data_IF_022913827998
#
_entry.id   IF_022913827998
#
_cell.length_a   1.000
_cell.length_b   1.000
_cell.length_c   1.000
_cell.angle_alpha   90.00
_cell.angle_beta   90.00
_cell.angle_gamma   90.00
#
_symmetry.space_group_name_H-M   'P 1'
#
loop_
_entity.id
_entity.type
_entity.pdbx_description
1 polymer ?
#
# COMPACT_ATOMS: atom_id res chain seq x y z
N UNK A 1 4.54 -19.39 10.15
CA UNK A 1 4.41 -19.96 11.15
C UNK A 1 4.84 -19.21 12.29
N UNK A 2 4.87 -19.90 13.89
CA UNK A 2 4.60 -19.49 15.24
C UNK A 2 6.60 -18.74 15.24
N UNK A 3 7.06 -19.49 14.92
CA UNK A 3 8.95 -19.40 14.66
C UNK A 3 8.72 -18.11 14.05
N UNK A 4 8.23 -17.66 12.87
CA UNK A 4 8.82 -16.54 11.77
C UNK A 4 8.10 -15.22 12.41
N UNK A 5 7.22 -15.58 13.57
CA UNK A 5 6.34 -14.52 14.30
C UNK A 5 7.38 -14.32 15.21
N UNK A 6 7.69 -15.01 16.08
CA UNK A 6 8.91 -14.54 16.69
C UNK A 6 10.04 -14.15 16.77
N UNK A 7 10.53 -14.21 15.60
CA UNK A 7 11.46 -14.31 15.04
C UNK A 7 11.61 -12.58 14.03
N UNK A 8 10.52 -12.29 13.73
CA UNK A 8 10.38 -10.54 13.82
C UNK A 8 9.64 -9.75 14.80
N UNK A 9 9.53 -10.39 15.55
CA UNK A 9 9.29 -9.37 17.18
C UNK A 9 11.09 -9.66 17.54
N UNK A 10 11.83 -10.67 17.53
CA UNK A 10 13.05 -9.75 17.83
C UNK A 10 13.60 -8.71 16.98
N UNK A 11 13.37 -8.60 15.81
CA UNK A 11 13.99 -7.43 15.15
C UNK A 11 13.24 -5.88 14.74
N UNK A 12 12.78 -6.24 16.40
CA UNK A 12 11.71 -4.74 16.31
C UNK A 12 10.20 -4.47 16.08
N UNK A 13 9.67 -3.49 16.39
CA UNK A 13 8.79 -3.43 14.89
C UNK A 13 8.58 -2.21 14.43
N UNK A 14 8.31 -2.91 12.44
CA UNK A 14 8.12 -1.68 11.78
C UNK A 14 7.37 -0.47 12.60
N UNK A 15 7.64 0.67 12.13
CA UNK A 15 6.83 1.72 12.20
C UNK A 15 6.36 2.01 10.61
N UNK A 16 5.44 3.02 10.73
CA UNK A 16 5.14 4.25 9.68
C UNK A 16 6.06 5.23 9.81
N UNK A 17 6.50 5.46 8.01
CA UNK A 17 7.26 6.09 7.80
C UNK A 17 7.05 7.56 8.14
N UNK A 18 7.59 8.70 8.26
CA UNK A 18 7.39 9.83 8.82
C UNK A 18 6.33 10.76 7.61
N UNK A 19 5.42 11.06 8.57
CA UNK A 19 4.25 12.21 7.92
C UNK A 19 3.17 10.99 6.93
N UNK A 20 3.97 9.50 7.22
CA UNK A 20 2.99 8.67 6.38
C UNK A 20 1.26 8.64 6.88
N UNK A 21 1.11 8.42 8.64
CA UNK A 21 -0.06 7.98 8.36
C UNK A 21 -0.90 9.39 8.64
N UNK A 22 -0.83 10.60 8.44
CA UNK A 22 -1.01 11.38 7.93
C UNK A 22 -1.38 11.71 6.44
N UNK A 23 -0.50 11.34 5.58
CA UNK A 23 -0.63 10.98 3.89
C UNK A 23 -1.88 10.20 3.84
N UNK A 24 -1.82 9.29 4.67
CA UNK A 24 -3.27 7.85 4.69
C UNK A 24 -4.09 8.60 4.57
N UNK A 25 -4.21 9.38 5.86
CA UNK A 25 -5.47 9.91 6.28
C UNK A 25 -5.79 11.18 5.18
N UNK A 26 -5.06 11.89 4.82
CA UNK A 26 -5.15 12.76 3.79
C UNK A 26 -5.98 12.48 2.43
N UNK A 27 -5.49 11.13 1.79
CA UNK A 27 -5.56 10.70 0.43
C UNK A 27 -7.10 10.17 0.87
N UNK A 28 -7.43 9.38 1.83
CA UNK A 28 -9.24 9.03 2.03
C UNK A 28 -9.93 10.64 2.19
N UNK A 29 -9.50 11.45 2.98
CA UNK A 29 -10.04 12.78 2.98
C UNK A 29 -10.34 13.28 1.63
N UNK A 30 -9.34 12.88 0.42
CA UNK A 30 -9.44 13.22 -0.75
C UNK A 30 -10.48 12.19 -1.58
N UNK A 31 -11.01 11.39 -1.30
CA UNK A 31 -11.55 10.86 -1.73
C UNK A 31 -11.13 9.21 -2.62
N UNK A 32 -10.21 8.85 -2.09
CA UNK A 32 -9.16 7.42 -2.36
C UNK A 32 -9.45 6.28 -1.39
N UNK A 33 -9.69 5.16 -2.50
CA UNK A 33 -9.80 4.09 -1.94
C UNK A 33 -8.66 3.67 -1.62
N UNK A 34 -7.96 2.68 -0.06
CA UNK A 34 -6.76 2.72 0.05
C UNK A 34 -7.32 1.47 0.50
N UNK A 35 -5.94 0.68 -0.45
CA UNK A 35 -5.49 -1.29 0.12
C UNK A 35 -3.98 -1.98 0.16
N UNK A 36 -3.91 -2.69 0.86
CA UNK A 36 -2.06 -3.13 0.69
C UNK A 36 -1.93 -4.12 0.73
N UNK A 37 -0.78 -4.40 -0.08
CA UNK A 37 -0.98 -5.56 -0.80
C UNK A 37 0.80 -5.59 -0.40
N UNK A 38 1.09 -6.42 0.21
CA UNK A 38 2.25 -6.97 1.19
C UNK A 38 2.84 -8.52 1.38
N UNK A 39 4.09 -8.69 0.98
CA UNK A 39 5.32 -9.66 0.89
C UNK A 39 5.40 -9.84 2.43
N UNK A 40 5.18 -10.72 3.05
CA UNK A 40 5.29 -10.97 4.20
C UNK A 40 5.38 -12.67 4.76
N UNK A 41 6.26 -12.99 5.98
CA UNK A 41 6.14 -14.53 5.92
C UNK A 41 5.19 -14.62 7.50
N UNK A 42 4.79 -13.45 8.20
CA UNK A 42 4.04 -13.90 9.55
C UNK A 42 2.65 -13.33 9.14
N UNK A 43 1.79 -13.96 9.55
CA UNK A 43 -0.11 -13.71 9.42
C UNK A 43 -0.49 -12.98 9.50
N UNK A 44 -0.26 -11.95 11.09
CA UNK A 44 -0.49 -10.83 11.90
C UNK A 44 0.21 -9.57 11.34
N UNK A 45 0.86 -9.31 11.08
CA UNK A 45 2.09 -8.52 11.27
C UNK A 45 1.65 -6.54 10.70
N UNK A 46 0.63 -7.63 9.18
CA UNK A 46 0.12 -5.71 9.15
C UNK A 46 -1.11 -5.38 10.02
N UNK A 47 -1.91 -6.39 10.24
CA UNK A 47 -3.15 -6.28 10.78
C UNK A 47 -3.02 -5.97 12.39
N UNK A 48 -1.53 -6.26 12.89
CA UNK A 48 -1.43 -5.93 14.11
C UNK A 48 -0.75 -4.09 13.98
N UNK A 49 -0.05 -3.86 13.22
CA UNK A 49 0.90 -2.65 12.97
C UNK A 49 -0.28 -1.56 12.73
N UNK A 50 -1.93 -2.01 11.99
CA UNK A 50 -2.41 -1.20 11.10
C UNK A 50 -3.20 -0.73 12.49
N UNK A 51 -3.84 -1.95 13.52
CA UNK A 51 -4.50 -2.00 14.36
C UNK A 51 -3.43 -0.92 15.70
N UNK A 52 -2.07 -0.74 15.89
CA UNK A 52 -1.70 -0.30 17.31
C UNK A 52 -1.08 1.07 16.08
N UNK A 53 -1.18 1.45 14.95
CA UNK A 53 -0.95 2.53 14.74
C UNK A 53 -2.32 3.48 14.40
N UNK A 54 -3.46 3.14 14.26
CA UNK A 54 -4.75 3.77 13.68
C UNK A 54 -5.18 3.96 12.56
N UNK A 55 -4.45 2.65 12.04
CA UNK A 55 -5.07 3.37 10.71
C UNK A 55 -5.84 1.94 9.86
N UNK A 56 -5.89 0.82 10.52
CA UNK A 56 -6.99 -0.07 9.85
C UNK A 56 -8.03 0.55 8.66
N UNK A 57 -8.66 1.82 10.01
CA UNK A 57 -10.20 2.23 9.18
C UNK A 57 -10.22 2.81 7.84
N UNK A 58 -8.63 3.12 7.45
CA UNK A 58 -8.37 3.77 6.75
C UNK A 58 -8.01 2.61 4.91
N UNK A 59 -8.02 1.59 5.35
CA UNK A 59 -7.53 0.91 4.38
C UNK A 59 -8.28 -0.25 3.97
N UNK A 60 -9.43 -0.21 2.99
CA UNK A 60 -10.71 -0.97 2.57
C UNK A 60 -9.97 -2.77 1.59
N UNK A 61 -8.67 -2.66 1.93
CA UNK A 61 -8.12 -3.99 1.57
C UNK A 61 -7.08 -4.32 2.05
N UNK A 62 -6.77 -5.50 2.83
CA UNK A 62 -5.58 -5.42 2.78
C UNK A 62 -5.27 -7.04 2.51
N UNK A 63 -4.15 -7.18 1.41
CA UNK A 63 -3.64 -8.29 1.07
C UNK A 63 -1.88 -9.23 1.53
N UNK A 64 -2.06 -10.22 1.59
CA UNK A 64 -0.68 -10.50 2.63
C UNK A 64 -0.63 -11.81 1.80
N UNK A 65 0.81 -11.68 1.55
CA UNK A 65 1.65 -12.72 0.97
C UNK A 65 1.63 -14.34 1.57
N UNK A 66 1.33 -13.88 3.19
CA UNK A 66 1.43 -14.76 4.26
C UNK A 66 0.06 -15.67 4.50
N UNK A 67 -1.17 -14.77 3.89
CA UNK A 67 -2.18 -15.70 3.92
C UNK A 67 -2.85 -16.00 2.45
N UNK A 68 -2.53 -15.40 1.58
CA UNK A 68 -2.84 -15.87 0.11
C UNK A 68 -1.97 -16.85 -0.61
N UNK A 69 -0.90 -16.79 0.01
CA UNK A 69 0.37 -17.83 -0.34
C UNK A 69 0.71 -17.78 -1.90
N UNK A 70 0.43 -15.76 -2.17
CA UNK A 70 0.68 -15.57 -3.66
C UNK A 70 1.66 -14.49 -3.19
N UNK A 71 2.82 -14.09 -3.66
CA UNK A 71 3.85 -12.99 -3.66
C UNK A 71 3.81 -12.20 -4.88
N UNK A 72 4.30 -11.33 -4.75
CA UNK A 72 4.61 -9.95 -5.77
C UNK A 72 6.06 -10.49 -6.27
N UNK A 73 5.42 -10.58 -7.93
CA UNK A 73 5.07 -9.70 -8.51
C UNK A 73 3.91 -10.68 -9.18
N UNK A 74 3.54 -11.94 -8.72
CA UNK A 74 2.68 -13.04 -9.17
C UNK A 74 1.27 -11.87 -9.58
N UNK A 75 0.15 -11.82 -10.51
CA UNK A 75 -0.89 -10.99 -11.14
C UNK A 75 -1.81 -11.87 -9.74
N UNK A 76 -2.20 -12.75 -9.30
CA UNK A 76 -3.49 -13.11 -8.51
C UNK A 76 -3.48 -12.17 -7.26
N UNK A 77 -2.69 -11.22 -6.60
CA UNK A 77 -2.31 -11.17 -4.78
C UNK A 77 -2.94 -9.42 -5.54
N UNK A 78 -3.01 -8.92 -6.70
CA UNK A 78 -3.39 -7.70 -7.34
C UNK A 78 -4.82 -7.49 -7.77
N UNK A 79 -5.44 -8.21 -8.56
CA UNK A 79 -6.64 -9.09 -8.99
C UNK A 79 -7.74 -9.08 -7.26
N UNK A 80 -7.14 -10.28 -6.73
CA UNK A 80 -7.66 -10.13 -5.14
C UNK A 80 -7.78 -8.55 -4.37
N UNK A 81 -6.65 -7.76 -4.48
CA UNK A 81 -7.23 -6.48 -3.95
C UNK A 81 -8.22 -5.36 -5.02
N UNK A 82 -8.16 -5.63 -6.10
CA UNK A 82 -9.18 -4.86 -7.20
C UNK A 82 -10.39 -5.76 -6.85
N UNK A 83 -10.80 -6.88 -6.64
CA UNK A 83 -11.65 -7.81 -6.38
C UNK A 83 -12.78 -7.30 -5.38
N UNK A 84 -11.83 -6.97 -4.15
CA UNK A 84 -12.66 -6.75 -2.89
C UNK A 84 -13.11 -5.30 -2.38
N UNK A 85 -12.28 -4.38 -3.35
CA UNK A 85 -12.79 -3.23 -3.84
C UNK A 85 -13.53 -2.70 -4.91
N UNK A 86 -13.98 -3.46 -5.55
CA UNK A 86 -14.74 -3.70 -6.92
C UNK A 86 -13.74 -2.38 -7.89
N UNK A 87 -12.96 -2.07 -8.11
CA UNK A 87 -12.05 -1.37 -8.59
C UNK A 87 -11.91 -2.19 -9.97
N UNK A 88 -11.77 -1.16 -11.32
CA UNK A 88 -10.88 -1.83 -12.29
C UNK A 88 -9.86 -1.10 -12.60
N UNK A 89 -8.72 -1.87 -13.04
CA UNK A 89 -6.81 -1.80 -13.00
C UNK A 89 -6.70 -0.07 -13.36
N UNK A 90 -6.82 0.05 -14.49
CA UNK A 90 -6.45 1.46 -15.21
C UNK A 90 -7.13 2.40 -14.16
N UNK A 91 -8.16 2.18 -13.34
CA UNK A 91 -8.27 3.28 -12.43
C UNK A 91 -7.72 3.06 -11.07
N UNK A 92 -6.84 2.05 -10.78
CA UNK A 92 -5.91 1.68 -9.89
C UNK A 92 -4.33 2.42 -10.26
N UNK A 93 -3.67 2.46 -8.80
CA UNK A 93 -2.50 3.48 -8.43
C UNK A 93 -1.71 2.41 -7.84
N UNK A 94 -0.46 1.45 -8.19
CA UNK A 94 0.09 1.30 -7.24
C UNK A 94 1.15 1.72 -6.72
N UNK A 95 1.94 2.11 -5.71
CA UNK A 95 2.87 2.87 -4.86
C UNK A 95 3.74 1.85 -4.16
N UNK A 96 4.94 1.81 -4.31
CA UNK A 96 5.87 0.67 -4.05
C UNK A 96 7.34 1.45 -4.04
N UNK A 97 8.54 0.58 -3.13
CA UNK A 97 9.78 0.79 -3.16
C UNK A 97 10.57 -0.03 -3.87
N UNK A 98 9.67 -1.02 -4.39
CA UNK A 98 11.03 -2.44 -5.46
C UNK A 98 10.38 -2.16 -6.55
N UNK A 99 11.02 -2.26 -7.46
CA UNK A 99 10.88 -1.60 -8.76
C UNK A 99 10.58 -2.94 -9.64
N UNK A 100 11.15 -4.54 -9.02
CA UNK A 100 11.09 -5.49 -9.61
C UNK A 100 9.63 -6.37 -9.35
N UNK A 101 9.48 -6.18 -8.03
CA UNK A 101 8.35 -6.52 -7.50
C UNK A 101 6.73 -5.81 -7.62
N UNK A 102 6.62 -4.71 -7.23
CA UNK A 102 6.18 -3.74 -7.07
C UNK A 102 5.62 -2.98 -8.35
N UNK A 103 6.40 -2.89 -9.24
CA UNK A 103 6.25 -1.85 -10.51
C UNK A 103 5.69 -2.60 -11.64
N UNK A 104 6.73 -3.78 -11.94
CA UNK A 104 6.66 -4.91 -12.51
C UNK A 104 5.16 -5.44 -12.49
N UNK A 105 5.17 -6.06 -11.01
CA UNK A 105 3.52 -6.16 -10.77
C UNK A 105 2.24 -5.75 -10.65
N UNK A 106 2.24 -4.89 -10.63
CA UNK A 106 1.17 -3.76 -11.29
C UNK A 106 0.81 -3.21 -12.62
N UNK A 107 1.55 -3.17 -13.37
CA UNK A 107 2.06 -3.18 -14.80
C UNK A 107 1.27 -4.82 -15.77
N UNK A 108 1.93 -5.80 -14.89
CA UNK A 108 1.42 -6.84 -15.43
C UNK A 108 -0.33 -7.13 -15.22
N UNK A 109 -0.32 -6.08 -14.58
CA UNK A 109 -2.11 -6.08 -14.25
C UNK A 109 -2.92 -5.07 -14.53
N UNK A 110 -2.38 -4.12 -15.91
CA UNK A 110 -3.03 -2.85 -16.15
C UNK A 110 -3.01 -2.09 -15.57
N UNK A 111 -2.25 -1.55 -14.18
CA UNK A 111 -2.86 -0.55 -13.26
C UNK A 111 -2.41 0.69 -14.00
N UNK A 112 -3.51 1.50 -14.09
CA UNK A 112 -3.35 3.32 -14.86
C UNK A 112 -2.04 3.86 -14.33
N UNK A 113 -1.29 3.84 -12.91
CA UNK A 113 -0.50 4.56 -12.72
C UNK A 113 0.45 3.55 -11.88
N UNK A 114 1.69 3.83 -12.09
CA UNK A 114 2.47 3.16 -11.20
C UNK A 114 3.36 4.54 -10.47
N UNK A 115 4.01 4.56 -8.91
CA UNK A 115 4.39 5.34 -8.22
C UNK A 115 5.72 4.85 -7.76
N UNK A 116 7.00 5.13 -7.64
CA UNK A 116 7.97 4.27 -6.88
C UNK A 116 8.52 5.97 -5.84
N UNK A 117 8.63 5.30 -4.17
CA UNK A 117 8.87 6.18 -3.42
C UNK A 117 10.87 5.60 -3.26
N UNK A 118 11.53 6.61 -3.62
CA UNK A 118 12.73 6.18 -3.41
C UNK A 118 13.21 6.83 -2.28
N UNK A 119 13.07 6.11 -1.00
CA UNK A 119 13.76 7.11 0.16
C UNK A 119 15.19 6.92 0.24
N UNK A 120 16.04 6.46 -0.59
CA UNK A 120 17.40 6.33 -0.29
C UNK A 120 17.80 7.27 -1.86
N UNK A 121 18.07 8.74 -1.93
CA UNK A 121 17.97 9.49 -3.23
C UNK A 121 19.43 9.36 -3.47
N UNK A 122 20.60 9.12 -2.86
CA UNK A 122 21.73 8.79 -3.47
C UNK A 122 21.81 7.69 -4.14
N UNK A 123 20.94 6.98 -3.87
CA UNK A 123 21.15 5.62 -4.60
C UNK A 123 20.46 5.33 -5.58
N UNK A 124 20.97 5.34 -7.26
CA UNK A 124 20.47 5.12 -8.24
C UNK A 124 19.67 4.22 -8.29
N UNK A 125 18.38 4.48 -8.98
CA UNK A 125 17.11 3.36 -9.14
C UNK A 125 17.90 2.61 -11.04
N UNK A 126 17.95 1.17 -10.99
CA UNK A 126 18.40 0.22 -11.76
C UNK A 126 17.02 0.46 -12.28
N UNK A 127 17.06 1.10 -13.66
CA UNK A 127 15.63 1.03 -14.20
C UNK A 127 15.63 0.21 -16.06
N UNK A 128 14.99 -0.20 -16.36
CA UNK A 128 14.22 -1.03 -17.49
C UNK A 128 13.25 -0.63 -18.10
N UNK A 129 12.67 -0.54 -19.05
CA UNK A 129 11.57 -0.51 -19.99
C UNK A 129 10.05 -1.41 -19.54
N UNK A 130 10.20 -2.52 -18.70
CA UNK A 130 9.33 -3.10 -18.12
C UNK A 130 9.48 -2.63 -16.36
N UNK A 131 10.51 -2.11 -15.32
CA UNK A 131 10.17 -1.86 -14.30
C UNK A 131 10.26 0.00 -14.34
N UNK A 132 9.89 0.67 -15.07
CA UNK A 132 10.39 2.36 -14.83
C UNK A 132 8.43 2.62 -14.51
N UNK A 133 8.43 3.12 -13.64
CA UNK A 133 7.11 4.00 -12.93
C UNK A 133 6.99 4.98 -13.63
N UNK A 134 5.68 5.65 -13.74
CA UNK A 134 5.19 6.50 -14.34
C UNK A 134 5.39 7.89 -13.19
N UNK A 135 5.60 7.92 -12.10
CA UNK A 135 6.15 8.72 -11.22
C UNK A 135 7.17 7.91 -10.45
N UNK A 136 8.00 9.32 -9.68
CA UNK A 136 8.86 9.01 -8.52
C UNK A 136 8.74 10.55 -7.29
N UNK A 137 8.69 9.17 -6.42
CA UNK A 137 8.41 10.68 -5.27
C UNK A 137 9.78 9.57 -4.37
N UNK A 138 10.26 11.10 -3.46
CA UNK A 138 11.59 10.59 -2.35
C UNK A 138 10.79 10.24 -0.77
N UNK A 139 9.74 11.33 -0.24
CA UNK A 139 9.39 11.20 0.88
C UNK A 139 7.53 10.40 0.74
N UNK A 140 7.44 9.46 1.46
CA UNK A 140 5.72 9.03 1.45
C UNK A 140 4.28 10.66 1.29
N UNK A 141 5.06 11.72 2.03
CA UNK A 141 4.13 12.76 1.86
C UNK A 141 4.04 13.69 0.70
N UNK A 142 4.65 13.11 -0.04
CA UNK A 142 5.18 13.93 -0.84
C UNK A 142 4.16 12.98 -2.42
N UNK A 143 3.47 11.81 -2.41
CA UNK A 143 2.35 11.73 -2.65
C UNK A 143 0.95 12.37 -2.84
N UNK A 144 0.95 13.22 -1.92
CA UNK A 144 -0.29 14.40 -2.00
C UNK A 144 -0.02 15.06 -3.10
N UNK A 145 1.06 15.69 -3.44
CA UNK A 145 1.34 16.15 -4.95
C UNK A 145 0.69 15.61 -5.88
N UNK A 146 0.85 14.76 -6.19
CA UNK A 146 0.41 13.71 -6.97
C UNK A 146 -1.14 13.09 -6.78
N UNK A 147 -1.51 13.15 -6.22
CA UNK A 147 -3.10 12.73 -5.16
C UNK A 147 -4.12 13.76 -5.20
N UNK A 148 -4.39 14.80 -6.81
CA UNK A 148 -5.39 15.87 -5.95
C UNK A 148 -6.91 15.64 -5.45
N UNK A 149 -7.32 16.41 -4.74
CA UNK A 149 -8.86 16.13 -4.26
C UNK A 149 -9.31 15.79 -5.58
N UNK A 150 -9.80 14.72 -5.02
CA UNK A 150 -11.50 14.34 -5.64
C UNK A 150 -12.91 14.72 -4.95
N UNK A 151 -13.69 14.83 -5.41
CA UNK A 151 -14.75 15.24 -4.84
C UNK A 151 -14.69 15.06 -3.76
N UNK A 152 -15.65 16.11 -2.73
CA UNK A 152 -16.23 15.59 -1.27
C UNK A 152 -17.11 14.53 -1.14
N UNK A 153 -15.87 13.56 -1.20
CA UNK A 153 -16.86 12.11 -0.08
C UNK A 153 -16.80 12.40 1.06
N UNK A 154 -18.41 12.47 2.22
CA UNK A 154 -18.06 12.70 3.32
C UNK A 154 -16.67 11.57 4.26
N UNK A 155 -16.05 11.71 4.68
CA UNK A 155 -15.01 10.96 5.52
C UNK A 155 -15.49 9.85 6.60
N UNK A 156 -17.37 10.68 7.47
CA UNK A 156 -17.96 9.53 7.69
C UNK A 156 -18.40 7.96 6.76
N UNK A 157 -18.61 8.48 5.23
CA UNK A 157 -18.79 7.00 4.56
C UNK A 157 -17.32 5.81 4.68
N UNK A 158 -15.91 6.91 4.53
CA UNK A 158 -15.25 6.07 4.65
C UNK A 158 -14.29 5.08 6.01
N UNK A 159 -14.40 5.94 7.26
CA UNK A 159 -13.93 5.48 8.15
C UNK A 159 -15.04 4.76 8.88
N UNK A 160 -15.77 3.72 9.51
CA UNK A 160 -16.59 2.98 10.31
C UNK A 160 -16.74 4.02 11.40
N UNK A 161 -18.15 4.85 12.24
CA UNK A 161 -18.15 5.21 13.24
C UNK A 161 -16.98 4.12 14.52
N UNK A 162 -16.44 5.10 15.03
CA UNK A 162 -15.76 4.62 16.18
C UNK A 162 -16.61 3.91 17.11
N UNK A 163 -16.66 2.54 16.79
CA UNK A 163 -18.18 2.25 17.86
C UNK A 163 -18.06 2.63 19.52
N UNK A 164 -18.66 3.16 19.57
CA UNK A 164 -18.88 4.02 20.92
C UNK A 164 -19.44 3.19 22.10
N UNK A 165 -18.23 3.50 23.19
CA UNK A 165 -18.30 2.71 24.35
C UNK A 165 -20.05 2.25 24.73
#
# INVERSE_FOLDING_TARGET
SELCYQYRQTKGRRTVVEGGADTVKELCRRGYTLGIISDLVGRREVDEWLDQDGLRPYFQTVQQSSVTYIRKPGPAIYYYAMEEVGAEPENCCYVGDNLNRDIIGAKAVDFGMTVTVQYQKEKPLKLTAENRPDAKVYRFPDLLDIFPKRGQVAVEKLIPPEDGQ
#
